data_IF_138103495793
#
_entry.id   IF_138103495793
#
_cell.length_a   1.000
_cell.length_b   1.000
_cell.length_c   1.000
_cell.angle_alpha   90.00
_cell.angle_beta   90.00
_cell.angle_gamma   90.00
#
_symmetry.space_group_name_H-M   'P 1'
#
loop_
_entity.id
_entity.type
_entity.pdbx_description
1 polymer ?
#
# COMPACT_ATOMS: atom_id res chain seq x y z
N UNK A 1 -34.48 33.66 -8.83
CA UNK A 1 -33.62 33.21 -8.38
C UNK A 1 -33.00 32.41 -8.28
N UNK A 2 -33.23 32.93 -8.48
CA UNK A 2 -32.48 32.57 -8.42
C UNK A 2 -31.91 31.95 -8.47
N UNK A 3 -31.93 31.94 -8.29
CA UNK A 3 -31.54 31.49 -8.20
C UNK A 3 -30.10 31.03 -8.09
N UNK A 4 -31.73 32.30 -9.08
CA UNK A 4 -31.06 31.51 -8.20
C UNK A 4 -30.26 30.85 -8.65
N UNK A 5 -30.61 31.69 -7.91
CA UNK A 5 -30.14 30.88 -7.75
C UNK A 5 -29.31 30.07 -7.62
N UNK A 6 -30.47 31.64 -7.93
CA UNK A 6 -29.88 31.04 -7.49
C UNK A 6 -28.84 30.53 -7.54
N UNK A 7 -29.53 30.70 -7.68
CA UNK A 7 -28.91 29.95 -7.65
C UNK A 7 -27.70 29.28 -7.55
N UNK A 8 -28.86 30.01 -7.96
CA UNK A 8 -28.66 28.80 -7.02
C UNK A 8 -27.55 28.79 -7.14
N UNK A 9 -28.30 29.27 -7.34
CA UNK A 9 -27.97 28.76 -7.11
C UNK A 9 -27.48 28.56 -6.64
N UNK A 10 -28.24 29.10 -7.06
CA UNK A 10 -27.71 28.19 -6.84
C UNK A 10 -27.23 27.65 -7.19
N UNK A 11 -27.32 27.62 -7.44
CA UNK A 11 -26.72 27.02 -7.32
C UNK A 11 -26.06 26.71 -7.06
N UNK A 12 -27.37 27.79 -7.55
CA UNK A 12 -26.72 27.27 -7.02
C UNK A 12 -26.30 26.52 -7.13
N UNK A 13 -26.55 26.44 -7.33
CA UNK A 13 -26.31 26.13 -7.40
C UNK A 13 -25.57 25.08 -7.74
N UNK A 14 -26.51 26.78 -8.58
CA UNK A 14 -26.01 25.99 -7.78
C UNK A 14 -25.45 25.37 -8.28
N UNK A 15 -25.67 25.68 -8.28
CA UNK A 15 -25.02 24.78 -8.75
C UNK A 15 -24.11 24.01 -8.45
N UNK A 16 -24.39 25.15 -8.83
CA UNK A 16 -24.25 24.61 -8.51
C UNK A 16 -23.34 23.98 -8.66
N UNK A 17 -24.06 24.21 -9.05
CA UNK A 17 -23.53 23.22 -8.73
C UNK A 17 -22.39 23.01 -8.41
N UNK A 18 -23.28 23.17 -8.86
CA UNK A 18 -22.16 22.48 -8.81
C UNK A 18 -21.37 21.35 -8.56
N UNK A 19 -21.73 22.12 -9.27
CA UNK A 19 -20.96 21.31 -8.96
C UNK A 19 -20.28 20.84 -7.96
N UNK A 20 -20.11 20.82 -8.32
CA UNK A 20 -19.44 20.51 -8.22
C UNK A 20 -18.47 19.68 -8.11
N UNK A 21 -18.32 19.82 -8.34
CA UNK A 21 -17.99 19.67 -7.90
C UNK A 21 -17.25 18.21 -8.22
N UNK A 22 -17.37 18.56 -7.94
CA UNK A 22 -16.60 17.76 -8.21
C UNK A 22 -15.74 17.38 -8.49
N UNK A 23 -15.86 17.45 -8.39
CA UNK A 23 -14.99 17.00 -8.05
C UNK A 23 -14.30 16.57 -8.16
N UNK A 24 -14.54 16.68 -7.83
CA UNK A 24 -13.92 15.36 -7.86
C UNK A 24 -13.16 14.53 -7.59
N UNK A 25 -13.85 14.46 -8.60
CA UNK A 25 -13.14 13.92 -8.00
C UNK A 25 -12.33 13.25 -8.46
N UNK A 26 -12.62 13.54 -8.47
CA UNK A 26 -12.00 12.56 -8.25
C UNK A 26 -11.31 11.20 -7.84
N UNK A 27 -12.10 11.98 -8.67
CA UNK A 27 -11.41 11.67 -8.02
C UNK A 27 -10.29 10.44 -8.15
N UNK A 28 -10.09 10.94 -7.96
CA UNK A 28 -9.31 9.74 -8.14
C UNK A 28 -9.63 8.62 -7.36
N UNK A 29 -9.53 7.80 -8.14
CA UNK A 29 -9.57 6.59 -7.49
C UNK A 29 -8.49 6.08 -6.47
N UNK A 30 -8.75 5.80 -5.05
CA UNK A 30 -8.04 5.23 -4.19
C UNK A 30 -7.63 4.55 -4.15
N UNK A 31 -6.08 4.64 -4.67
CA UNK A 31 -5.48 3.11 -4.53
C UNK A 31 -5.67 2.24 -3.33
N UNK A 32 -6.29 0.75 -3.71
CA UNK A 32 -6.66 -0.63 -3.02
C UNK A 32 -5.30 -0.89 -2.11
N UNK A 33 -5.01 -0.94 -0.52
CA UNK A 33 -3.98 -1.55 -0.31
C UNK A 33 -4.95 -2.62 0.34
N UNK A 34 -3.22 -3.80 0.33
CA UNK A 34 -3.52 -5.11 0.99
C UNK A 34 -2.14 -5.04 1.79
N UNK A 35 -3.26 -5.81 2.84
CA UNK A 35 -2.34 -6.13 4.42
C UNK A 35 -1.82 -7.29 3.82
N UNK A 36 -0.49 -7.67 4.48
CA UNK A 36 0.25 -9.11 4.54
C UNK A 36 0.90 -8.25 6.13
N UNK A 37 1.06 -9.80 6.85
CA UNK A 37 1.58 -9.76 7.36
C UNK A 37 3.47 -10.39 7.61
N UNK A 38 4.32 -9.75 7.73
CA UNK A 38 5.40 -9.63 7.63
C UNK A 38 6.19 -9.61 9.02
N UNK A 39 7.73 -9.89 9.31
CA UNK A 39 8.50 -10.08 10.11
C UNK A 39 8.81 -8.26 10.04
N UNK A 40 9.92 -7.61 11.33
CA UNK A 40 10.63 -6.77 11.35
C UNK A 40 11.48 -6.83 10.19
N UNK A 41 12.88 -5.89 10.48
CA UNK A 41 14.00 -6.26 9.26
C UNK A 41 14.08 -6.84 10.07
N UNK A 42 15.44 -8.28 9.51
CA UNK A 42 15.75 -9.23 10.26
C UNK A 42 17.38 -9.04 10.20
N UNK A 43 17.74 -8.19 9.20
CA UNK A 43 19.28 -8.11 9.89
C UNK A 43 20.17 -9.02 8.93
N UNK A 44 19.32 -10.10 8.00
CA UNK A 44 20.11 -10.88 6.89
C UNK A 44 20.13 -9.73 5.80
N UNK A 45 21.16 -10.55 5.23
CA UNK A 45 21.95 -10.47 3.86
C UNK A 45 21.23 -11.27 2.76
N UNK A 46 20.85 -12.12 3.05
CA UNK A 46 20.33 -13.22 2.21
C UNK A 46 19.02 -13.65 2.18
N UNK A 47 18.45 -14.27 0.96
CA UNK A 47 16.91 -15.20 1.26
C UNK A 47 16.65 -16.16 1.95
N UNK A 48 17.74 -17.16 2.04
CA UNK A 48 17.80 -18.32 2.82
C UNK A 48 18.16 -17.22 4.26
N UNK A 49 18.65 -16.80 4.53
CA UNK A 49 19.22 -16.64 5.94
C UNK A 49 17.51 -15.61 6.44
N UNK A 50 17.01 -15.18 5.88
CA UNK A 50 16.12 -14.78 6.14
C UNK A 50 14.46 -15.24 6.32
N UNK A 51 14.60 -16.53 5.73
CA UNK A 51 13.49 -17.78 5.69
C UNK A 51 13.81 -18.10 6.72
N UNK A 52 15.24 -18.29 7.29
CA UNK A 52 15.59 -19.25 8.47
C UNK A 52 15.51 -18.32 9.98
N UNK A 53 15.11 -16.91 9.49
CA UNK A 53 15.21 -16.06 10.82
C UNK A 53 13.92 -16.44 11.87
N UNK A 54 14.54 -16.01 13.00
CA UNK A 54 13.88 -16.41 13.78
C UNK A 54 12.80 -15.37 14.34
N UNK A 55 12.75 -14.21 13.83
CA UNK A 55 11.98 -13.00 14.17
C UNK A 55 10.75 -13.78 13.76
N UNK A 56 9.35 -13.28 14.48
CA UNK A 56 8.30 -13.46 14.63
C UNK A 56 8.06 -12.89 13.06
N UNK A 57 6.58 -13.45 12.85
CA UNK A 57 5.95 -12.81 11.68
C UNK A 57 4.83 -12.26 12.25
N UNK A 58 4.75 -10.91 12.36
CA UNK A 58 3.49 -10.82 12.84
C UNK A 58 3.38 -9.01 13.28
N UNK A 59 3.80 -8.38 11.90
CA UNK A 59 3.85 -7.12 11.79
C UNK A 59 2.75 -6.83 10.99
N UNK A 60 2.30 -5.94 10.42
CA UNK A 60 1.27 -5.73 9.46
C UNK A 60 2.03 -4.32 8.34
N UNK A 61 2.28 -5.08 7.15
CA UNK A 61 2.37 -4.36 6.06
C UNK A 61 1.57 -3.86 5.36
N UNK A 62 1.65 -3.10 4.12
CA UNK A 62 0.57 -3.05 2.79
C UNK A 62 1.31 -2.66 1.58
N UNK A 63 0.93 -2.99 0.86
CA UNK A 63 1.10 -2.83 -0.74
C UNK A 63 -0.05 -2.73 -1.81
N UNK A 64 0.27 -1.89 -2.53
CA UNK A 64 -1.17 -1.98 -3.30
C UNK A 64 -0.76 -2.20 -4.73
N UNK A 65 -0.14 -3.66 -4.43
CA UNK A 65 -0.18 -4.60 -6.05
C UNK A 65 -1.87 -5.32 -6.49
N UNK A 66 -1.97 -5.50 -7.28
CA UNK A 66 -3.32 -6.10 -8.12
C UNK A 66 -4.27 -7.13 -7.10
N UNK A 67 -3.09 -7.62 -6.25
CA UNK A 67 -3.61 -8.90 -5.15
C UNK A 67 -2.82 -8.62 -3.95
N UNK A 68 -3.45 -9.52 -2.73
CA UNK A 68 -2.62 -9.53 -1.41
C UNK A 68 -1.20 -10.54 -1.82
N UNK A 69 -1.21 -11.44 -2.76
CA UNK A 69 -0.24 -12.14 -3.26
C UNK A 69 0.53 -11.95 -4.07
N UNK A 70 -0.04 -10.90 -5.29
CA UNK A 70 0.31 -10.82 -6.58
C UNK A 70 1.67 -9.43 -6.36
N UNK A 71 2.20 -9.38 -5.25
CA UNK A 71 3.00 -8.43 -5.28
C UNK A 71 4.86 -8.84 -5.63
N UNK A 72 5.07 -7.94 -6.76
CA UNK A 72 6.44 -8.42 -7.43
C UNK A 72 7.87 -7.12 -7.75
N UNK A 73 8.65 -7.54 -7.87
CA UNK A 73 9.67 -6.88 -7.96
C UNK A 73 9.32 -5.40 -8.52
N UNK A 74 9.58 -3.93 -7.78
CA UNK A 74 9.20 -2.58 -8.11
C UNK A 74 8.06 -2.35 -7.18
N UNK A 75 7.44 -3.53 -6.24
CA UNK A 75 6.16 -3.35 -5.40
C UNK A 75 6.50 -2.32 -4.43
N UNK A 76 5.70 -1.34 -4.28
CA UNK A 76 6.54 -0.67 -2.90
C UNK A 76 5.33 -1.27 -1.85
N UNK A 77 6.36 -1.51 -1.11
CA UNK A 77 5.57 -1.70 0.61
C UNK A 77 5.69 -0.38 1.53
N UNK A 78 4.57 -0.28 2.43
CA UNK A 78 4.78 0.50 3.40
C UNK A 78 4.33 -0.16 4.61
N UNK A 79 4.35 1.05 5.93
CA UNK A 79 3.85 0.68 7.30
C UNK A 79 2.70 0.81 7.29
N UNK A 80 1.90 1.84 6.79
CA UNK A 80 0.55 2.16 6.55
C UNK A 80 -0.36 2.01 4.92
N UNK A 81 -1.24 2.08 5.28
CA UNK A 81 -2.30 1.67 4.05
C UNK A 81 -2.33 3.36 3.73
N UNK A 82 -0.88 4.24 3.26
CA UNK A 82 -1.28 5.69 2.61
C UNK A 82 -0.04 5.42 2.19
N UNK A 83 -0.12 6.32 0.83
CA UNK A 83 0.55 6.16 -0.24
C UNK A 83 1.80 7.68 0.19
N UNK A 84 2.22 7.53 1.28
CA UNK A 84 3.32 8.36 1.04
C UNK A 84 4.92 7.89 1.91
N UNK A 85 5.55 8.92 1.02
CA UNK A 85 7.32 7.81 1.18
C UNK A 85 7.30 8.31 2.21
N UNK A 86 6.77 8.76 3.35
CA UNK A 86 7.36 8.57 4.83
C UNK A 86 7.08 7.09 5.60
N UNK A 87 6.08 6.91 4.76
CA UNK A 87 5.40 5.15 5.37
C UNK A 87 6.21 3.91 4.77
N UNK A 88 7.04 4.37 3.52
CA UNK A 88 8.05 3.36 3.08
C UNK A 88 8.69 2.44 4.02
N UNK A 89 8.57 1.24 3.62
CA UNK A 89 9.65 0.42 4.28
C UNK A 89 10.91 0.47 4.37
N UNK A 90 11.53 0.46 5.79
CA UNK A 90 12.97 0.65 5.60
C UNK A 90 13.75 -0.49 4.66
N UNK A 91 14.82 -0.14 4.45
CA UNK A 91 15.94 -1.41 3.31
C UNK A 91 16.29 -2.37 3.99
N UNK A 92 16.36 -3.31 4.21
CA UNK A 92 16.27 -4.62 4.35
C UNK A 92 15.73 -6.16 4.36
N UNK A 93 15.99 -7.50 4.62
CA UNK A 93 15.38 -8.32 4.04
C UNK A 93 14.11 -8.56 5.46
N UNK A 94 12.54 -8.79 4.87
CA UNK A 94 11.81 -9.29 5.52
C UNK A 94 11.14 -10.61 5.28
N UNK A 95 10.63 -11.31 6.23
CA UNK A 95 9.73 -12.95 5.97
C UNK A 95 8.64 -12.42 5.84
N UNK A 96 7.81 -12.53 4.84
CA UNK A 96 6.44 -12.21 4.84
C UNK A 96 5.03 -13.50 4.31
N UNK A 97 4.34 -12.82 4.67
CA UNK A 97 3.05 -14.24 3.94
C UNK A 97 2.19 -13.21 3.87
N UNK A 98 1.21 -13.55 2.94
CA UNK A 98 -0.10 -13.34 2.79
C UNK A 98 -1.06 -14.05 3.17
N UNK A 99 -0.88 -15.27 3.29
CA UNK A 99 -2.07 -16.48 3.85
C UNK A 99 -1.30 -17.19 5.43
N UNK A 100 -0.82 -16.59 5.83
CA UNK A 100 -0.21 -17.44 7.18
C UNK A 100 0.56 -18.79 6.92
N UNK A 101 0.77 -19.42 5.97
CA UNK A 101 0.90 -20.84 5.31
C UNK A 101 1.94 -20.64 4.22
N UNK A 102 2.15 -19.99 3.37
CA UNK A 102 3.28 -19.58 2.14
C UNK A 102 4.12 -18.48 2.72
N UNK A 103 5.46 -18.45 3.34
CA UNK A 103 5.95 -17.99 3.52
C UNK A 103 7.01 -17.31 2.14
N UNK A 104 7.54 -16.21 2.08
CA UNK A 104 8.89 -15.27 0.71
C UNK A 104 9.27 -14.35 1.96
N UNK A 105 10.84 -14.23 1.51
CA UNK A 105 11.48 -13.15 1.97
C UNK A 105 11.40 -12.60 0.86
N UNK A 106 11.24 -10.87 1.19
CA UNK A 106 11.58 -9.94 0.59
C UNK A 106 12.96 -9.42 0.58
N UNK A 107 13.80 -8.69 -0.30
CA UNK A 107 14.84 -7.43 -0.41
C UNK A 107 13.93 -6.05 -0.63
N UNK A 108 13.77 -5.00 0.10
CA UNK A 108 13.37 -4.08 0.53
C UNK A 108 14.56 -2.72 -0.18
N UNK A 109 14.23 -1.88 -1.10
CA UNK A 109 15.49 -0.95 -1.57
C UNK A 109 14.82 0.01 -1.66
N UNK A 110 14.86 1.66 -0.99
CA UNK A 110 13.78 2.36 -1.69
C UNK A 110 12.57 2.41 -1.62
N UNK A 111 12.09 1.58 -0.44
CA UNK A 111 10.72 1.22 -0.06
C UNK A 111 10.07 0.49 -1.10
N UNK A 112 10.90 -0.45 -1.62
CA UNK A 112 10.56 -1.27 -3.44
C UNK A 112 10.82 -2.23 -3.21
N UNK A 113 10.43 -3.48 -3.63
CA UNK A 113 10.88 -5.10 -3.25
C UNK A 113 11.96 -4.92 -4.40
N UNK A 114 13.11 -5.44 -4.16
CA UNK A 114 14.63 -5.64 -4.99
C UNK A 114 14.27 -7.22 -5.77
N UNK A 115 13.81 -8.05 -4.69
CA UNK A 115 14.35 -9.52 -5.12
C UNK A 115 12.90 -10.30 -3.98
N UNK A 116 12.78 -11.24 -4.39
CA UNK A 116 11.61 -12.57 -4.16
C UNK A 116 12.47 -13.62 -3.70
N UNK A 117 11.63 -14.50 -2.95
CA UNK A 117 12.22 -15.99 -3.28
C UNK A 117 11.25 -16.56 -2.08
N UNK A 118 10.64 -17.46 -2.55
CA UNK A 118 9.98 -18.59 -1.72
C UNK A 118 10.52 -19.14 -1.01
N UNK A 119 10.09 -19.17 0.64
CA UNK A 119 10.63 -20.04 1.51
C UNK A 119 10.11 -21.48 1.37
N UNK A 120 10.99 -22.59 2.00
CA UNK A 120 10.67 -23.81 1.87
C UNK A 120 11.08 -24.53 3.21
#
# INVERSE_FOLDING_TARGET
MALGNANTSAQARGKNKAVKIQRRKEVVSAKSFHAITGSIETGETTASGTCSTSEAVNVTYYHNAGSASGYTGGTTFYTRARENRRYHLANGYYKVTHDGSTFKSIEIVSGRVSSIATCR
#
